data_IF_734403002068
#
_entry.id   IF_734403002068
#
_cell.length_a   1.000
_cell.length_b   1.000
_cell.length_c   1.000
_cell.angle_alpha   90.00
_cell.angle_beta   90.00
_cell.angle_gamma   90.00
#
_symmetry.space_group_name_H-M   'P 1'
#
loop_
_entity.id
_entity.type
_entity.pdbx_description
1 polymer ?
#
# COMPACT_ATOMS: atom_id res chain seq x y z
N UNK A 1 -16.81 7.64 14.67
CA UNK A 1 -17.92 7.10 14.65
C UNK A 1 -18.54 7.27 15.96
N UNK A 2 -19.30 8.60 16.32
CA UNK A 2 -20.03 8.31 17.60
C UNK A 2 -21.53 7.69 18.08
N UNK A 3 -21.72 7.34 18.94
CA UNK A 3 -22.75 5.94 19.09
C UNK A 3 -23.54 5.92 20.18
N UNK A 4 -24.43 5.53 20.57
CA UNK A 4 -25.07 6.25 22.07
C UNK A 4 -25.65 4.73 22.02
N UNK A 5 -24.76 4.15 23.46
CA UNK A 5 -25.41 2.92 24.11
C UNK A 5 -26.88 2.91 24.42
N UNK A 6 -27.17 1.95 24.94
CA UNK A 6 -29.04 1.78 25.52
C UNK A 6 -28.61 2.66 26.88
N UNK A 7 -27.92 2.34 27.42
CA UNK A 7 -27.82 3.05 28.88
C UNK A 7 -27.78 4.68 28.67
N UNK A 8 -27.85 5.48 27.54
CA UNK A 8 -27.74 6.67 27.20
C UNK A 8 -26.10 7.06 27.26
N UNK A 9 -24.88 6.12 27.14
CA UNK A 9 -23.93 6.72 27.42
C UNK A 9 -23.35 6.75 25.88
N UNK A 10 -22.83 7.87 25.66
CA UNK A 10 -21.98 8.01 24.18
C UNK A 10 -20.66 7.55 24.22
N UNK A 11 -20.55 7.13 23.22
CA UNK A 11 -18.78 6.63 22.45
C UNK A 11 -18.60 6.97 21.14
N UNK A 12 -16.69 6.91 21.72
CA UNK A 12 -16.57 6.86 20.34
C UNK A 12 -15.55 6.03 19.78
N UNK A 13 -15.64 5.62 18.51
CA UNK A 13 -15.49 4.55 17.86
C UNK A 13 -14.51 5.07 16.73
N UNK A 14 -13.24 4.85 16.49
CA UNK A 14 -12.25 5.23 15.27
C UNK A 14 -11.43 4.48 15.09
N UNK A 15 -10.60 5.17 13.82
CA UNK A 15 -9.00 3.95 13.30
C UNK A 15 -8.08 4.95 13.71
N UNK A 16 -7.11 4.91 14.22
CA UNK A 16 -6.61 4.94 14.68
C UNK A 16 -5.09 5.40 13.81
N UNK A 17 -4.65 6.11 13.61
CA UNK A 17 -3.43 6.39 12.40
C UNK A 17 -1.92 6.40 13.09
N UNK A 18 -1.28 4.76 12.83
CA UNK A 18 -0.30 4.42 13.62
C UNK A 18 1.02 4.91 12.26
N UNK A 19 1.78 6.15 12.25
CA UNK A 19 3.37 6.25 11.04
C UNK A 19 3.84 5.41 11.11
N UNK A 20 3.65 4.50 10.23
CA UNK A 20 4.88 3.36 10.16
C UNK A 20 5.70 4.01 9.21
N UNK A 21 7.49 3.92 9.39
CA UNK A 21 8.29 4.39 8.06
C UNK A 21 8.66 3.05 8.10
N UNK A 22 8.94 2.89 6.45
CA UNK A 22 10.12 2.14 5.78
C UNK A 22 11.31 2.62 5.68
N UNK A 23 12.70 2.17 5.82
CA UNK A 23 13.67 2.49 5.94
C UNK A 23 14.29 1.90 4.32
N UNK A 24 14.19 2.45 3.21
CA UNK A 24 14.68 2.13 2.20
C UNK A 24 16.53 2.88 2.13
N UNK A 25 17.24 1.11 1.41
CA UNK A 25 18.34 1.81 1.45
C UNK A 25 18.84 2.56 0.08
N UNK A 26 19.51 3.29 0.19
CA UNK A 26 20.14 3.98 -1.30
C UNK A 26 21.18 3.12 -1.96
N UNK A 27 21.17 2.46 -3.38
CA UNK A 27 22.14 2.81 -4.47
C UNK A 27 21.62 1.46 -4.99
N UNK A 28 21.76 1.62 -6.39
CA UNK A 28 22.09 1.20 -7.77
C UNK A 28 22.34 1.82 -8.69
N UNK A 29 23.92 2.04 -8.91
CA UNK A 29 24.56 3.02 -10.30
C UNK A 29 25.24 2.63 -11.49
N UNK A 30 25.42 2.77 -12.32
CA UNK A 30 26.52 2.45 -13.07
C UNK A 30 26.29 1.58 -14.24
N UNK A 31 26.81 0.93 -15.39
CA UNK A 31 26.89 2.37 -16.44
C UNK A 31 26.99 0.84 -18.37
N UNK A 32 26.63 1.62 -18.70
CA UNK A 32 26.96 0.74 -20.56
C UNK A 32 27.51 1.46 -21.17
N UNK A 33 29.19 0.83 -21.23
CA UNK A 33 30.10 1.04 -22.30
C UNK A 33 30.01 0.09 -23.51
N UNK A 34 30.25 1.08 -24.54
CA UNK A 34 30.17 0.62 -26.10
C UNK A 34 31.64 1.21 -26.27
N UNK A 35 32.48 -0.10 -26.88
CA UNK A 35 33.71 0.46 -27.48
C UNK A 35 33.51 0.48 -29.29
N UNK A 36 33.84 1.30 -30.06
CA UNK A 36 34.46 2.16 -31.29
C UNK A 36 35.23 1.12 -31.86
N UNK A 37 35.15 0.56 -32.88
CA UNK A 37 36.16 0.22 -33.83
C UNK A 37 35.12 -0.29 -35.01
N UNK A 38 35.72 0.30 -36.43
CA UNK A 38 36.62 0.44 -36.93
C UNK A 38 36.88 -0.13 -38.59
N UNK A 39 36.02 0.04 -39.01
CA UNK A 39 36.49 -0.28 -40.85
C UNK A 39 34.91 -0.01 -42.06
N UNK A 40 35.48 0.67 -42.95
CA UNK A 40 34.68 1.67 -43.39
C UNK A 40 33.81 1.06 -43.90
N UNK A 41 34.10 0.24 -45.27
CA UNK A 41 33.32 -0.50 -45.98
C UNK A 41 31.40 -1.58 -45.26
N UNK A 42 32.59 -2.46 -44.78
CA UNK A 42 32.10 -3.67 -43.89
C UNK A 42 31.65 -2.50 -42.94
N UNK A 43 31.86 -1.56 -42.39
CA UNK A 43 30.73 -0.66 -41.17
C UNK A 43 29.46 -0.07 -42.61
N UNK A 44 29.63 0.04 -43.47
CA UNK A 44 28.62 0.89 -43.93
C UNK A 44 27.62 -0.30 -44.31
N UNK A 45 27.64 -1.58 -44.86
CA UNK A 45 27.65 -2.82 -45.25
C UNK A 45 26.60 -3.15 -43.68
N UNK A 46 27.44 -3.07 -42.82
CA UNK A 46 26.72 -3.56 -41.19
C UNK A 46 26.00 -2.20 -40.89
N UNK A 47 26.48 -1.12 -40.92
CA UNK A 47 25.33 -0.15 -40.97
C UNK A 47 24.20 -0.10 -41.09
N UNK A 48 23.91 -0.51 -42.26
CA UNK A 48 22.89 -0.32 -42.87
C UNK A 48 21.80 -1.81 -42.94
N UNK A 49 22.73 -2.80 -42.56
CA UNK A 49 21.89 -3.94 -42.14
C UNK A 49 21.50 -3.58 -41.10
N UNK A 50 21.83 -3.54 -39.67
CA UNK A 50 21.99 -2.84 -38.37
C UNK A 50 20.58 -1.80 -38.45
N UNK A 51 20.74 -0.71 -39.36
CA UNK A 51 19.56 0.12 -39.47
C UNK A 51 18.31 -0.70 -39.98
N UNK A 52 18.18 -1.25 -40.66
CA UNK A 52 17.51 -2.06 -40.86
C UNK A 52 16.62 -3.23 -39.93
N UNK A 53 17.75 -4.02 -39.26
CA UNK A 53 17.49 -4.61 -37.92
C UNK A 53 17.13 -3.59 -36.75
N UNK A 54 17.07 -2.53 -36.92
CA UNK A 54 17.00 -1.50 -35.69
C UNK A 54 15.41 -0.69 -36.24
N UNK A 55 14.78 -0.80 -37.59
CA UNK A 55 13.60 -0.50 -37.83
C UNK A 55 12.76 -1.20 -37.35
N UNK A 56 13.00 -2.71 -38.06
CA UNK A 56 12.19 -3.69 -37.83
C UNK A 56 11.76 -4.65 -36.48
N UNK A 57 13.28 -4.66 -35.47
CA UNK A 57 13.03 -4.71 -33.85
C UNK A 57 12.47 -3.25 -33.31
N UNK A 58 12.95 -2.15 -33.59
CA UNK A 58 12.34 -1.01 -33.06
C UNK A 58 10.82 -1.33 -32.24
N UNK A 59 10.01 -1.75 -33.45
CA UNK A 59 8.08 -1.43 -33.03
C UNK A 59 8.58 -2.90 -31.75
N UNK A 60 9.17 -3.57 -31.91
CA UNK A 60 9.16 -4.97 -30.54
C UNK A 60 9.80 -4.41 -29.50
N UNK A 61 10.78 -3.58 -29.82
CA UNK A 61 11.16 -3.03 -28.63
C UNK A 61 10.65 -1.88 -27.40
N UNK A 62 10.02 -1.10 -28.66
CA UNK A 62 9.09 0.21 -28.25
C UNK A 62 8.04 -0.26 -27.37
N UNK A 63 7.24 -1.87 -28.06
CA UNK A 63 6.40 -2.51 -27.77
C UNK A 63 6.94 -2.87 -25.64
N UNK A 64 7.91 -4.01 -25.91
CA UNK A 64 7.89 -3.95 -25.21
C UNK A 64 8.68 -3.51 -23.92
N UNK A 65 9.76 -2.01 -24.40
CA UNK A 65 9.59 -1.05 -23.57
C UNK A 65 8.40 -0.22 -22.60
N UNK A 66 7.54 -0.20 -23.49
CA UNK A 66 6.12 0.47 -23.04
C UNK A 66 5.24 -0.32 -22.24
N UNK A 67 5.46 -1.85 -22.05
CA UNK A 67 4.85 -3.16 -21.16
C UNK A 67 5.84 -2.72 -20.09
N UNK A 68 6.96 -2.84 -20.47
CA UNK A 68 7.75 -2.78 -19.15
C UNK A 68 7.92 -1.26 -18.16
N UNK A 69 7.22 -0.75 -19.20
CA UNK A 69 7.04 1.04 -18.53
C UNK A 69 5.74 1.19 -17.27
N UNK A 70 4.76 0.72 -18.23
CA UNK A 70 3.52 0.34 -17.83
C UNK A 70 3.90 -0.70 -16.35
N UNK A 71 4.65 -1.94 -16.36
CA UNK A 71 4.58 -3.00 -15.66
C UNK A 71 5.52 -1.94 -13.80
N UNK A 72 6.76 -0.97 -14.63
CA UNK A 72 7.12 -0.01 -13.60
C UNK A 72 6.40 0.51 -12.86
N UNK A 73 5.69 1.47 -13.52
CA UNK A 73 4.18 2.43 -13.48
C UNK A 73 3.36 1.56 -12.42
N UNK A 74 2.99 0.23 -12.79
CA UNK A 74 1.86 -0.22 -11.92
C UNK A 74 2.35 -1.05 -10.55
N UNK A 75 3.82 -1.41 -10.30
CA UNK A 75 4.38 -2.00 -9.39
C UNK A 75 4.13 -0.93 -7.93
N UNK A 76 4.68 0.29 -8.11
CA UNK A 76 3.87 1.31 -6.71
C UNK A 76 2.56 1.05 -6.60
N UNK A 77 1.85 0.99 -7.37
CA UNK A 77 0.36 0.83 -7.39
C UNK A 77 -0.24 -0.50 -6.25
N UNK A 78 0.56 -1.61 -6.94
CA UNK A 78 0.71 -3.03 -6.27
C UNK A 78 1.03 -3.22 -4.73
N UNK A 79 1.85 -2.48 -5.37
CA UNK A 79 3.24 -2.71 -4.02
C UNK A 79 2.09 -1.80 -2.80
N UNK A 80 1.31 -0.78 -2.89
CA UNK A 80 0.70 0.08 -2.37
C UNK A 80 -0.51 -0.52 -2.07
N UNK A 81 -1.51 -1.27 -2.72
CA UNK A 81 -2.54 -1.84 -2.42
C UNK A 81 -1.87 -3.12 -1.42
N UNK A 82 -1.33 -3.92 -1.99
CA UNK A 82 -0.67 -4.67 -0.79
C UNK A 82 -0.43 -4.35 0.47
N UNK A 83 0.49 -3.34 0.45
CA UNK A 83 0.97 -2.33 1.97
C UNK A 83 -0.29 -2.16 2.69
N UNK A 84 -1.25 -1.70 1.85
CA UNK A 84 -2.19 -1.57 2.49
C UNK A 84 -3.44 -2.80 3.32
N UNK A 85 -3.51 -3.73 2.47
CA UNK A 85 -4.51 -4.84 2.77
C UNK A 85 -3.72 -5.73 3.56
N UNK A 86 -2.63 -5.69 3.85
CA UNK A 86 -1.72 -6.89 4.95
C UNK A 86 -0.97 -5.90 6.23
N UNK A 87 -1.64 -4.82 6.35
CA UNK A 87 -1.50 -4.28 7.71
C UNK A 87 -2.26 -4.30 8.66
N UNK A 88 -2.20 -4.97 10.38
CA UNK A 88 -3.21 -5.02 11.28
C UNK A 88 -3.69 -3.21 11.28
N UNK A 89 -4.89 -2.59 10.78
CA UNK A 89 -5.66 -1.24 11.30
C UNK A 89 -5.99 -1.47 13.05
N UNK A 90 -5.45 -0.80 13.26
CA UNK A 90 -6.00 -0.51 14.95
C UNK A 90 -7.14 0.27 14.80
N UNK A 91 -8.13 -0.35 15.72
CA UNK A 91 -9.68 0.28 15.89
C UNK A 91 -9.86 0.62 17.80
N UNK A 92 -10.39 1.79 18.04
CA UNK A 92 -9.96 2.30 18.89
C UNK A 92 -11.45 2.41 19.11
N UNK A 93 -12.47 2.16 20.79
CA UNK A 93 -13.63 2.24 20.95
C UNK A 93 -13.27 3.15 22.91
N UNK A 94 -13.92 4.25 22.80
CA UNK A 94 -13.55 4.95 24.44
C UNK A 94 -14.89 5.74 24.15
N UNK A 95 -15.45 5.43 25.76
CA UNK A 95 -16.88 5.97 25.96
C UNK A 95 -16.10 7.32 26.05
N UNK A 96 -17.23 8.51 26.12
CA UNK A 96 -17.07 9.90 26.10
C UNK A 96 -16.85 10.71 27.22
N UNK A 97 -17.47 10.15 28.62
CA UNK A 97 -17.58 9.90 29.88
C UNK A 97 -16.04 9.66 30.29
N UNK A 98 -15.74 8.91 29.79
CA UNK A 98 -14.34 8.34 30.71
C UNK A 98 -13.27 7.88 29.29
N UNK A 99 -12.33 8.88 29.43
CA UNK A 99 -11.28 8.33 28.12
C UNK A 99 -10.35 7.44 28.66
N UNK A 100 -10.55 7.09 30.22
CA UNK A 100 -9.05 6.03 30.43
C UNK A 100 -9.95 4.64 29.75
N UNK A 101 -11.03 4.67 29.90
CA UNK A 101 -11.97 3.20 29.50
C UNK A 101 -11.78 3.15 27.76
N UNK A 102 -10.30 2.76 27.17
CA UNK A 102 -9.99 2.40 25.77
C UNK A 102 -10.08 1.05 25.79
N UNK A 103 -10.89 0.57 25.00
CA UNK A 103 -10.63 -0.74 24.19
C UNK A 103 -10.45 -0.55 22.62
N UNK A 104 -9.54 -1.57 22.73
CA UNK A 104 -8.34 -1.93 21.41
C UNK A 104 -8.44 -2.94 20.62
N UNK A 105 -8.67 -3.12 19.39
CA UNK A 105 -8.74 -4.39 18.64
C UNK A 105 -7.61 -3.90 17.33
N UNK A 106 -7.45 -4.93 16.83
CA UNK A 106 -6.64 -5.30 15.45
C UNK A 106 -7.40 -5.33 14.38
N UNK A 107 -7.89 -4.87 13.21
CA UNK A 107 -8.15 -5.75 12.08
C UNK A 107 -7.11 -6.11 11.39
N UNK A 108 -6.92 -7.20 9.92
CA UNK A 108 -5.93 -7.20 8.75
C UNK A 108 -5.66 -6.48 8.10
N UNK A 109 -6.60 -5.30 7.32
CA UNK A 109 -6.42 -4.27 6.85
C UNK A 109 -7.51 -3.28 6.49
N UNK A 110 -7.77 -2.49 6.22
CA UNK A 110 -8.87 -1.41 6.04
C UNK A 110 -10.15 -1.97 6.33
N UNK A 111 -10.49 -2.60 5.11
CA UNK A 111 -11.90 -3.14 4.89
C UNK A 111 -11.87 -4.04 6.18
N UNK A 112 -11.41 -4.74 6.36
CA UNK A 112 -11.41 -5.37 7.90
C UNK A 112 -11.75 -4.54 8.98
N UNK A 113 -10.75 -3.48 9.03
CA UNK A 113 -11.50 -2.77 10.00
C UNK A 113 -12.86 -1.54 10.11
N UNK A 114 -13.29 -1.32 8.86
CA UNK A 114 -14.48 -0.94 8.43
C UNK A 114 -15.30 -1.88 9.11
N UNK A 115 -15.37 -3.06 8.74
CA UNK A 115 -16.65 -4.15 9.04
C UNK A 115 -15.85 -4.09 11.07
N UNK A 116 -15.41 -4.25 11.19
CA UNK A 116 -14.72 -4.12 13.12
C UNK A 116 -15.29 -2.66 13.36
N UNK A 117 -14.95 -2.04 12.79
CA UNK A 117 -15.76 -0.35 13.45
C UNK A 117 -17.86 -0.59 13.50
N UNK A 118 -18.35 -1.29 12.44
CA UNK A 118 -19.69 -1.36 12.39
C UNK A 118 -19.93 -2.27 13.39
N UNK A 119 -19.21 -3.59 13.66
CA UNK A 119 -19.51 -4.36 14.21
C UNK A 119 -19.69 -4.19 15.87
N UNK A 120 -18.46 -3.51 16.17
CA UNK A 120 -18.12 -2.66 17.11
C UNK A 120 -19.47 -1.68 17.98
N UNK A 121 -20.05 -0.98 16.80
CA UNK A 121 -21.36 0.05 17.13
C UNK A 121 -22.31 -0.96 16.89
N UNK A 122 -22.28 -1.32 16.03
CA UNK A 122 -23.82 -2.55 16.64
C UNK A 122 -23.36 -3.27 18.10
N UNK A 123 -22.70 -3.84 18.19
CA UNK A 123 -22.32 -4.38 19.88
C UNK A 123 -22.75 -3.56 20.65
N UNK A 124 -22.22 -2.02 20.80
CA UNK A 124 -22.36 -0.92 21.79
C UNK A 124 -23.90 -0.41 21.68
N UNK A 125 -24.58 -0.65 20.37
CA UNK A 125 -25.81 -0.43 20.54
C UNK A 125 -26.97 -1.05 20.96
N UNK A 126 -26.55 -2.10 20.80
CA UNK A 126 -27.45 -3.47 21.34
C UNK A 126 -26.90 -3.92 23.06
N UNK A 127 -25.54 -3.95 23.17
CA UNK A 127 -25.38 -4.16 24.39
C UNK A 127 -24.79 -3.35 25.55
N UNK A 128 -24.13 -1.94 25.16
CA UNK A 128 -23.58 -1.35 25.76
C UNK A 128 -21.81 -1.51 25.59
N UNK A 129 -21.66 -2.49 25.44
CA UNK A 129 -20.30 -3.14 25.31
C UNK A 129 -19.63 -3.15 24.19
N UNK A 130 -17.66 -2.56 23.76
CA UNK A 130 -17.74 -3.15 22.79
C UNK A 130 -16.42 -4.78 22.95
N UNK A 131 -17.60 -5.89 23.36
CA UNK A 131 -16.82 -6.80 23.57
C UNK A 131 -15.75 -7.57 22.41
N UNK A 132 -16.09 -7.31 21.10
CA UNK A 132 -15.23 -7.27 20.33
C UNK A 132 -13.77 -6.79 20.51
N UNK A 133 -13.38 -5.96 20.91
CA UNK A 133 -12.36 -5.24 21.66
C UNK A 133 -11.77 -5.49 22.93
N UNK A 134 -10.68 -5.82 22.92
CA UNK A 134 -9.76 -5.78 24.54
C UNK A 134 -9.85 -4.50 24.99
N UNK A 135 -10.17 -4.91 26.22
CA UNK A 135 -9.53 -3.79 27.34
C UNK A 135 -8.20 -3.37 26.90
N UNK A 136 -7.70 -2.04 26.72
CA UNK A 136 -6.18 -1.68 26.71
C UNK A 136 -5.93 -1.73 28.37
N UNK A 137 -5.25 -2.61 29.07
CA UNK A 137 -4.76 -2.39 30.05
C UNK A 137 -3.87 -1.59 30.11
N UNK A 138 -4.10 -1.20 32.18
CA UNK A 138 -3.54 -0.16 32.52
C UNK A 138 -1.61 -0.16 32.17
N UNK A 139 -1.22 0.88 31.23
CA UNK A 139 0.02 1.08 30.56
C UNK A 139 0.65 2.26 31.09
#
# INVERSE_FOLDING_TARGET
MLVQAPDGSMWQVFRRRVAWRPWLPRRVSKMLFLPDAGDNIIGLLALVLSLICVVLVSPVLLWYGAWWLCSLAATPFVASARKNGSKPTPVVARPRSDARREHLGHAPGFAAAENLVLQVAHEIRTSGHPHSLQAAGPG
#
